data_IF_760070631501
#
_entry.id   IF_760070631501
#
_cell.length_a   1.000
_cell.length_b   1.000
_cell.length_c   1.000
_cell.angle_alpha   90.00
_cell.angle_beta   90.00
_cell.angle_gamma   90.00
#
_symmetry.space_group_name_H-M   'P 1'
#
loop_
_entity.id
_entity.type
_entity.pdbx_description
1 polymer ?
#
# COMPACT_ATOMS: atom_id res chain seq x y z
N UNK A 1 -15.05 -37.87 96.75
CA UNK A 1 -13.87 -37.25 95.86
C UNK A 1 -14.96 -36.22 94.53
N UNK A 2 -14.67 -35.11 94.90
CA UNK A 2 -14.59 -33.70 93.76
C UNK A 2 -15.76 -33.96 92.46
N UNK A 3 -16.31 -33.94 91.83
CA UNK A 3 -16.55 -32.31 91.67
C UNK A 3 -17.68 -31.62 91.19
N UNK A 4 -18.72 -30.23 91.09
CA UNK A 4 -19.22 -29.80 89.59
C UNK A 4 -19.77 -30.28 88.76
N UNK A 5 -21.18 -29.98 88.82
CA UNK A 5 -21.72 -28.33 88.55
C UNK A 5 -21.86 -28.17 87.05
N UNK A 6 -22.70 -27.90 86.30
CA UNK A 6 -23.13 -26.39 85.34
C UNK A 6 -23.93 -27.32 83.99
N UNK A 7 -25.32 -26.90 83.70
CA UNK A 7 -26.24 -25.49 83.94
C UNK A 7 -25.65 -25.42 82.68
N UNK A 8 -26.93 -25.02 82.29
CA UNK A 8 -27.45 -23.92 81.51
C UNK A 8 -26.82 -22.99 81.01
N UNK A 9 -27.32 -22.01 79.62
CA UNK A 9 -27.76 -20.75 79.31
C UNK A 9 -27.62 -20.49 77.53
N UNK A 10 -29.11 -20.47 77.21
CA UNK A 10 -28.75 -19.67 75.62
C UNK A 10 -28.66 -18.17 75.76
N UNK A 11 -28.05 -17.81 74.29
CA UNK A 11 -28.45 -16.57 73.85
C UNK A 11 -28.13 -16.07 72.19
N UNK A 12 -28.77 -15.61 71.70
CA UNK A 12 -28.73 -14.00 70.64
C UNK A 12 -27.93 -14.80 69.38
N UNK A 13 -27.85 -13.81 68.54
CA UNK A 13 -28.65 -13.03 67.72
C UNK A 13 -28.39 -12.83 66.30
N UNK A 14 -28.93 -11.45 66.06
CA UNK A 14 -28.76 -10.46 64.88
C UNK A 14 -29.07 -10.69 63.10
N UNK A 15 -30.02 -10.12 62.83
CA UNK A 15 -30.60 -9.55 61.64
C UNK A 15 -29.85 -8.76 60.90
N UNK A 16 -29.27 -9.12 59.59
CA UNK A 16 -28.49 -8.19 58.84
C UNK A 16 -29.20 -7.94 57.65
N UNK A 17 -29.30 -7.42 56.62
CA UNK A 17 -30.06 -6.92 55.23
C UNK A 17 -28.75 -6.08 54.84
N UNK A 18 -28.43 -6.53 53.64
CA UNK A 18 -26.88 -6.09 53.16
C UNK A 18 -28.24 -6.28 51.10
N UNK A 19 -28.12 -4.94 50.88
CA UNK A 19 -28.30 -5.07 49.41
C UNK A 19 -27.14 -4.77 48.80
N UNK A 20 -26.86 -5.79 47.50
CA UNK A 20 -26.48 -5.97 46.58
C UNK A 20 -26.14 -5.72 45.03
N UNK A 21 -26.44 -4.46 44.79
CA UNK A 21 -26.88 -4.14 43.40
C UNK A 21 -25.95 -4.55 42.29
N UNK A 22 -26.44 -5.90 41.91
CA UNK A 22 -25.21 -6.87 40.59
C UNK A 22 -25.01 -5.77 39.69
N UNK A 23 -24.05 -4.81 39.58
CA UNK A 23 -24.10 -4.08 39.14
C UNK A 23 -23.32 -4.98 37.61
N UNK A 24 -23.99 -5.20 36.44
CA UNK A 24 -23.24 -6.00 34.90
C UNK A 24 -22.09 -5.39 35.33
N UNK A 25 -21.38 -6.93 35.34
CA UNK A 25 -19.96 -6.87 35.13
C UNK A 25 -19.94 -6.81 33.43
N UNK A 26 -20.16 -5.89 32.65
CA UNK A 26 -19.39 -6.00 31.10
C UNK A 26 -17.98 -5.99 30.99
N UNK A 27 -17.58 -7.10 30.29
CA UNK A 27 -16.03 -6.86 30.17
C UNK A 27 -15.81 -5.50 29.25
N UNK A 28 -14.70 -4.71 30.31
CA UNK A 28 -14.04 -4.18 29.77
C UNK A 28 -12.73 -4.57 28.71
N UNK A 29 -13.34 -4.22 27.38
CA UNK A 29 -12.56 -4.98 26.44
C UNK A 29 -11.48 -3.84 26.29
N UNK A 30 -10.40 -3.78 26.32
CA UNK A 30 -9.29 -2.67 26.57
C UNK A 30 -9.34 -3.01 24.39
N UNK A 31 -9.95 -1.02 24.10
CA UNK A 31 -9.16 -1.43 22.79
C UNK A 31 -8.40 -1.63 21.91
N UNK A 32 -8.02 -2.50 21.32
CA UNK A 32 -7.04 -2.49 20.60
C UNK A 32 -6.33 -1.31 19.21
N UNK A 33 -5.24 -0.70 19.07
CA UNK A 33 -4.62 0.23 18.57
C UNK A 33 -4.56 0.27 17.19
N UNK A 34 -5.97 1.23 16.80
CA UNK A 34 -5.69 1.94 15.64
C UNK A 34 -6.94 3.15 16.08
N UNK A 35 -6.77 3.92 16.35
CA UNK A 35 -7.02 5.72 16.36
C UNK A 35 -8.61 5.22 16.58
N UNK A 36 -8.90 4.76 17.86
CA UNK A 36 -10.37 4.57 18.71
C UNK A 36 -11.50 5.49 17.73
N UNK A 37 -11.95 4.94 16.81
CA UNK A 37 -12.83 4.53 16.32
C UNK A 37 -14.31 3.76 16.81
N UNK A 38 -14.77 4.82 17.42
CA UNK A 38 -15.97 3.95 17.95
C UNK A 38 -16.56 3.00 16.97
N UNK A 39 -16.96 1.87 16.58
CA UNK A 39 -17.38 1.10 15.69
C UNK A 39 -19.18 0.26 16.71
N UNK A 40 -20.43 1.52 15.59
CA UNK A 40 -21.80 1.15 16.02
C UNK A 40 -22.02 -0.57 16.03
N UNK A 41 -22.83 -0.51 17.15
CA UNK A 41 -23.04 -2.16 17.38
C UNK A 41 -23.83 -2.73 16.14
N UNK A 42 -24.87 -1.74 15.92
CA UNK A 42 -25.71 -2.18 13.99
C UNK A 42 -25.06 -2.72 13.05
N UNK A 43 -23.15 -2.30 12.83
CA UNK A 43 -22.81 -2.83 11.68
C UNK A 43 -22.42 -4.57 12.21
N UNK A 44 -22.58 -5.00 11.43
CA UNK A 44 -22.63 -6.77 11.44
C UNK A 44 -21.65 -7.43 10.39
N UNK A 45 -21.75 -7.01 9.10
CA UNK A 45 -20.80 -7.01 7.93
C UNK A 45 -19.28 -6.39 7.85
N UNK A 46 -18.50 -7.53 8.09
CA UNK A 46 -17.08 -6.94 8.13
C UNK A 46 -16.25 -5.88 6.60
N UNK A 47 -17.59 -5.75 5.64
CA UNK A 47 -16.70 -4.70 4.77
C UNK A 47 -17.73 -3.66 5.15
N UNK A 48 -18.84 -3.45 5.78
CA UNK A 48 -19.51 -2.25 6.40
C UNK A 48 -18.62 -1.96 7.63
N UNK A 49 -18.30 -2.64 8.35
CA UNK A 49 -17.51 -2.45 9.73
C UNK A 49 -16.54 -1.43 8.76
N UNK A 50 -15.32 -2.05 7.72
CA UNK A 50 -14.17 -1.51 7.33
C UNK A 50 -14.41 0.08 6.22
N UNK A 51 -15.67 0.08 5.58
CA UNK A 51 -16.34 1.04 5.16
C UNK A 51 -16.23 2.78 5.72
N UNK A 52 -16.87 1.99 7.48
CA UNK A 52 -17.11 2.77 8.31
C UNK A 52 -16.20 2.97 9.27
N UNK A 53 -14.76 2.57 9.75
CA UNK A 53 -13.86 2.78 9.43
C UNK A 53 -13.24 3.60 9.01
N UNK A 54 -13.20 3.58 7.25
CA UNK A 54 -12.01 4.24 6.58
C UNK A 54 -12.96 5.68 6.32
N UNK A 55 -14.07 5.97 6.58
CA UNK A 55 -14.76 7.02 6.50
C UNK A 55 -14.71 8.07 8.17
N UNK A 56 -14.74 7.41 8.96
CA UNK A 56 -14.57 8.22 10.21
C UNK A 56 -13.09 8.24 10.64
N UNK A 57 -12.14 7.63 10.06
CA UNK A 57 -10.62 7.54 10.42
C UNK A 57 -9.93 8.83 11.15
N UNK A 58 -10.40 10.01 10.01
CA UNK A 58 -9.93 10.80 10.45
C UNK A 58 -10.64 12.15 11.31
N UNK A 59 -11.92 11.89 11.52
CA UNK A 59 -12.85 12.57 12.02
C UNK A 59 -11.87 13.29 13.71
N UNK A 60 -11.22 12.65 14.21
CA UNK A 60 -10.37 12.99 15.53
C UNK A 60 -9.37 14.19 15.32
N UNK A 61 -8.70 13.74 14.01
CA UNK A 61 -7.72 14.87 13.40
C UNK A 61 -8.44 16.09 13.23
N UNK A 62 -9.40 15.98 11.84
CA UNK A 62 -9.88 17.14 11.80
C UNK A 62 -10.42 18.20 13.08
N UNK A 63 -10.82 17.54 14.44
CA UNK A 63 -11.15 18.46 15.74
C UNK A 63 -9.80 18.90 16.57
N UNK A 64 -8.93 18.76 16.11
CA UNK A 64 -7.30 18.80 16.69
C UNK A 64 -6.38 19.44 16.00
N UNK A 65 -5.76 20.41 15.49
CA UNK A 65 -5.59 20.48 13.99
C UNK A 65 -3.92 21.12 14.20
N UNK A 66 -3.69 21.06 15.89
CA UNK A 66 -1.93 20.77 16.55
C UNK A 66 -1.92 19.87 16.41
N UNK A 67 -1.11 18.95 15.24
CA UNK A 67 -0.43 17.64 15.19
C UNK A 67 0.78 17.84 14.82
N UNK A 68 1.85 17.02 15.45
CA UNK A 68 2.84 17.07 15.52
C UNK A 68 3.45 16.32 14.18
N UNK A 69 4.34 16.41 13.21
CA UNK A 69 4.92 15.87 12.02
C UNK A 69 5.08 14.56 12.46
N UNK A 70 5.29 13.70 13.60
CA UNK A 70 5.64 12.71 13.78
C UNK A 70 3.98 11.19 14.05
N UNK A 71 2.74 12.44 14.66
CA UNK A 71 1.84 11.83 14.72
C UNK A 71 1.21 12.11 12.89
N UNK A 72 1.59 13.06 12.40
CA UNK A 72 1.48 12.88 10.76
C UNK A 72 1.59 11.62 10.90
N UNK A 73 2.58 11.63 10.51
CA UNK A 73 3.50 10.16 9.55
C UNK A 73 2.58 8.84 10.20
N UNK A 74 2.36 8.93 11.56
CA UNK A 74 1.88 7.59 12.02
C UNK A 74 0.21 7.22 11.65
N UNK A 75 -0.25 8.48 11.40
CA UNK A 75 -1.73 8.42 11.33
C UNK A 75 -1.84 8.10 9.84
N UNK A 76 -1.13 8.52 8.77
CA UNK A 76 -1.02 8.40 7.43
C UNK A 76 -0.57 7.07 7.08
N UNK A 77 0.45 6.78 8.04
CA UNK A 77 0.53 5.10 7.68
C UNK A 77 -0.22 4.06 7.87
N UNK A 78 -0.80 4.39 9.30
CA UNK A 78 -2.34 3.45 10.18
C UNK A 78 -3.15 3.74 8.89
N UNK A 79 -3.68 4.57 8.38
CA UNK A 79 -4.60 4.77 7.70
C UNK A 79 -4.02 4.23 6.09
N UNK A 80 -3.09 4.32 5.51
CA UNK A 80 -2.92 3.60 4.30
C UNK A 80 -2.26 1.34 4.75
N UNK A 81 -2.24 1.58 5.60
CA UNK A 81 -2.72 -0.22 6.29
C UNK A 81 -3.89 -0.44 6.10
N UNK A 82 -5.15 0.51 6.76
CA UNK A 82 -6.32 0.30 6.83
C UNK A 82 -6.89 0.14 5.29
N UNK A 83 -6.66 0.96 4.47
CA UNK A 83 -7.21 0.93 2.83
C UNK A 83 -6.92 0.10 1.82
N UNK A 84 -5.38 -1.20 2.32
CA UNK A 84 -4.74 -1.55 1.44
C UNK A 84 -5.25 -1.87 0.64
N UNK A 85 -6.25 -3.25 1.01
CA UNK A 85 -7.65 -4.15 0.57
C UNK A 85 -8.70 -3.53 0.32
N UNK A 86 -9.10 -1.91 0.59
CA UNK A 86 -10.35 -1.80 0.51
C UNK A 86 -10.41 -1.44 -1.15
N UNK A 87 -11.86 -0.94 -1.31
CA UNK A 87 -12.20 -1.24 -2.61
C UNK A 87 -12.03 0.68 -3.02
N UNK A 88 -11.54 1.14 -4.01
CA UNK A 88 -11.29 2.21 -4.64
C UNK A 88 -12.53 3.35 -3.95
N UNK A 89 -13.62 2.96 -4.48
CA UNK A 89 -15.27 3.84 -4.41
C UNK A 89 -15.11 4.17 -3.00
N UNK A 90 -14.67 3.52 -1.94
CA UNK A 90 -14.36 3.95 -0.83
C UNK A 90 -13.80 4.61 -0.06
N UNK A 91 -12.69 4.61 -0.33
CA UNK A 91 -11.22 5.51 -0.30
C UNK A 91 -10.90 7.06 -0.51
N UNK A 92 -11.67 7.05 -1.89
CA UNK A 92 -11.73 7.99 -2.48
C UNK A 92 -11.68 9.83 -1.50
N UNK A 93 -12.84 9.57 -1.02
CA UNK A 93 -12.91 10.69 -0.25
C UNK A 93 -11.90 10.85 1.41
N UNK A 94 -12.33 10.01 1.89
CA UNK A 94 -11.33 9.69 3.02
C UNK A 94 -9.47 9.85 2.66
N UNK A 95 -9.02 9.64 2.18
CA UNK A 95 -7.81 9.45 1.16
C UNK A 95 -7.12 11.34 1.46
N UNK A 96 -8.28 11.89 0.72
CA UNK A 96 -7.86 13.36 0.78
C UNK A 96 -7.90 14.29 1.94
N UNK A 97 -8.85 13.93 2.77
CA UNK A 97 -9.22 14.69 3.96
C UNK A 97 -7.87 15.11 4.99
N UNK A 98 -7.02 14.64 5.33
CA UNK A 98 -5.87 15.39 5.60
C UNK A 98 -5.71 16.00 4.81
N UNK A 99 -5.27 16.34 3.50
CA UNK A 99 -5.01 17.10 3.05
C UNK A 99 -5.58 18.20 3.01
N UNK A 100 -7.07 18.42 2.99
CA UNK A 100 -7.99 19.34 3.51
C UNK A 100 -7.92 19.87 4.45
N UNK A 101 -7.62 19.49 5.59
CA UNK A 101 -7.51 19.96 6.82
C UNK A 101 -6.08 20.72 7.29
N UNK A 102 -4.66 19.67 6.98
CA UNK A 102 -3.61 20.26 7.60
C UNK A 102 -2.76 21.82 6.50
N UNK A 103 -2.39 21.77 6.97
CA UNK A 103 -1.41 23.05 6.26
C UNK A 103 0.02 22.75 6.81
N UNK A 104 0.77 24.37 5.72
CA UNK A 104 2.41 24.30 6.20
C UNK A 104 3.21 23.21 6.35
N UNK A 105 3.46 22.63 7.36
CA UNK A 105 4.86 21.43 7.05
C UNK A 105 3.94 19.79 7.80
N UNK A 106 2.79 20.19 8.16
CA UNK A 106 1.95 19.01 8.59
C UNK A 106 1.60 18.81 7.11
N UNK A 107 1.27 19.33 6.21
CA UNK A 107 0.78 19.10 5.23
C UNK A 107 1.74 18.66 4.26
N UNK A 108 3.40 19.13 3.88
CA UNK A 108 3.84 18.77 3.53
C UNK A 108 4.47 17.60 3.76
N UNK A 109 4.66 16.64 5.22
CA UNK A 109 4.76 15.44 5.67
C UNK A 109 3.93 14.44 5.17
N UNK A 110 2.42 14.90 5.22
CA UNK A 110 1.50 13.73 5.31
C UNK A 110 1.84 13.36 3.70
N UNK A 111 1.70 14.86 2.83
CA UNK A 111 2.25 14.22 1.19
C UNK A 111 3.26 13.57 1.54
N UNK A 112 4.48 13.71 1.66
CA UNK A 112 5.24 12.62 1.60
C UNK A 112 5.60 10.80 2.33
N UNK A 113 4.60 11.24 3.15
CA UNK A 113 4.47 10.01 3.55
C UNK A 113 3.05 9.64 3.08
N UNK A 114 2.61 9.42 2.43
CA UNK A 114 1.40 9.17 0.80
C UNK A 114 2.55 8.44 -0.45
N UNK A 115 3.59 9.61 -0.44
CA UNK A 115 4.40 9.21 -1.52
C UNK A 115 5.37 7.98 -1.01
N UNK A 116 5.61 7.78 0.19
CA UNK A 116 6.19 6.73 0.64
C UNK A 116 5.64 5.58 0.53
N UNK A 117 3.95 5.85 1.14
CA UNK A 117 3.63 4.39 1.32
C UNK A 117 2.61 3.97 -0.28
N UNK A 118 2.54 4.66 -0.76
CA UNK A 118 1.40 3.92 -1.84
C UNK A 118 2.12 4.40 -3.30
N UNK A 119 3.00 4.95 -3.80
CA UNK A 119 4.01 4.87 -4.82
C UNK A 119 5.60 4.25 -4.87
N UNK A 120 6.00 4.18 -3.19
CA UNK A 120 7.39 3.40 -3.33
C UNK A 120 7.51 2.15 -3.91
N UNK A 121 8.01 1.60 -4.31
CA UNK A 121 8.08 -0.28 -4.82
C UNK A 121 8.36 -0.69 -4.12
N UNK A 122 9.11 -0.38 -3.04
CA UNK A 122 9.67 -0.56 -1.48
C UNK A 122 8.28 -0.70 -0.30
N UNK A 123 7.09 -0.23 -0.93
CA UNK A 123 6.18 -0.29 0.12
C UNK A 123 4.89 -1.47 0.16
N UNK A 124 4.96 -2.06 0.98
CA UNK A 124 4.08 -2.92 1.11
C UNK A 124 2.67 -2.64 0.82
N UNK A 125 2.34 -1.41 0.82
CA UNK A 125 0.98 -0.73 0.74
C UNK A 125 0.99 0.33 -0.96
N UNK A 126 1.87 -0.66 -1.74
CA UNK A 126 2.00 0.06 -3.01
C UNK A 126 0.93 0.56 -3.93
N UNK A 127 0.50 1.39 -4.32
CA UNK A 127 -1.00 1.16 -4.97
C UNK A 127 -0.72 2.63 -5.34
N UNK A 128 -1.05 2.18 -7.21
CA UNK A 128 -1.12 3.70 -7.97
C UNK A 128 -2.53 4.61 -8.38
N UNK A 129 -3.48 3.64 -8.16
CA UNK A 129 -4.93 4.44 -8.44
C UNK A 129 -5.03 5.07 -6.97
N UNK A 130 -4.72 4.38 -5.62
CA UNK A 130 -4.89 5.18 -4.92
C UNK A 130 -3.73 7.20 -4.70
N UNK A 131 -2.74 6.32 -4.95
CA UNK A 131 -1.89 7.54 -5.03
C UNK A 131 -2.53 8.47 -6.36
N UNK A 132 -3.21 8.30 -7.05
CA UNK A 132 -3.83 8.89 -8.28
C UNK A 132 -4.60 10.04 -7.40
N UNK A 133 -5.49 9.72 -6.72
CA UNK A 133 -6.02 10.30 -5.59
C UNK A 133 -5.62 12.04 -5.13
N UNK A 134 -4.23 11.31 -4.51
CA UNK A 134 -3.60 12.22 -3.80
C UNK A 134 -2.85 13.06 -5.31
N UNK A 135 -2.89 13.17 -6.09
CA UNK A 135 -1.90 13.54 -7.09
C UNK A 135 -3.45 14.56 -8.01
N UNK A 136 -4.34 14.03 -8.12
CA UNK A 136 -5.36 14.99 -8.50
C UNK A 136 -5.66 16.29 -7.56
N UNK A 137 -5.92 15.48 -5.82
CA UNK A 137 -5.81 16.82 -5.38
C UNK A 137 -4.81 17.84 -5.28
N UNK A 138 -3.46 17.18 -5.64
CA UNK A 138 -1.91 18.27 -5.57
C UNK A 138 -2.50 19.24 -6.54
N UNK A 139 -2.57 18.72 -7.73
CA UNK A 139 -2.66 19.24 -9.21
C UNK A 139 -3.49 20.45 -9.23
N UNK A 140 -4.91 20.41 -7.98
CA UNK A 140 -6.11 21.47 -7.61
C UNK A 140 -5.66 21.98 -6.49
N UNK A 141 -5.04 22.04 -5.80
CA UNK A 141 -5.12 22.36 -4.55
C UNK A 141 -4.04 23.55 -4.35
N UNK A 142 -4.81 25.26 -4.24
CA UNK A 142 -4.73 26.04 -3.67
C UNK A 142 -3.30 26.18 -2.64
N UNK A 143 -3.13 25.25 -1.82
CA UNK A 143 -2.47 24.94 -0.55
C UNK A 143 -0.96 24.98 -1.26
N UNK A 144 -0.65 25.01 -2.45
CA UNK A 144 0.55 24.31 -3.08
C UNK A 144 0.82 25.30 -3.76
N UNK A 145 2.18 25.28 -4.63
CA UNK A 145 2.80 26.34 -4.97
C UNK A 145 2.58 26.22 -6.70
N UNK A 146 2.67 26.49 -7.33
CA UNK A 146 2.76 26.33 -9.01
C UNK A 146 3.36 24.80 -9.68
N UNK A 147 5.18 25.37 -8.79
CA UNK A 147 5.46 24.01 -9.25
C UNK A 147 5.59 22.52 -9.11
N UNK A 148 4.70 22.82 -7.41
CA UNK A 148 4.18 21.24 -7.13
C UNK A 148 3.68 20.97 -7.99
N UNK A 149 2.23 21.47 -8.19
CA UNK A 149 0.94 21.56 -9.14
C UNK A 149 1.68 21.02 -10.81
N UNK A 150 2.37 21.34 -10.73
CA UNK A 150 2.95 20.92 -12.17
C UNK A 150 3.87 19.10 -12.34
N UNK A 151 4.15 19.12 -11.18
CA UNK A 151 4.81 18.06 -11.35
C UNK A 151 3.57 16.91 -10.39
N UNK A 152 3.29 17.61 -9.94
CA UNK A 152 2.02 16.30 -9.74
C UNK A 152 0.96 15.77 -11.24
N UNK A 153 0.90 16.98 -11.62
CA UNK A 153 0.19 16.91 -13.52
C UNK A 153 1.06 16.08 -14.58
N UNK A 154 2.25 16.37 -14.37
CA UNK A 154 3.52 15.64 -15.03
C UNK A 154 3.31 13.78 -14.37
N UNK A 155 3.44 14.08 -13.13
CA UNK A 155 3.33 12.91 -12.33
C UNK A 155 1.91 11.73 -12.45
N UNK A 156 0.82 11.94 -13.00
CA UNK A 156 -0.11 11.88 -13.10
C UNK A 156 -0.59 11.02 -14.86
N UNK A 157 0.29 12.11 -15.64
CA UNK A 157 0.73 11.68 -16.90
C UNK A 157 1.40 10.37 -16.97
N UNK A 158 2.40 10.78 -16.57
CA UNK A 158 3.27 9.32 -16.19
C UNK A 158 2.40 7.84 -15.67
N UNK A 159 1.67 8.20 -14.74
CA UNK A 159 0.56 6.89 -14.67
C UNK A 159 -0.50 6.55 -15.38
N UNK A 160 -0.33 7.21 -16.62
CA UNK A 160 -1.66 7.17 -17.61
C UNK A 160 -1.09 5.92 -18.09
N UNK A 161 0.24 6.12 -18.82
CA UNK A 161 1.35 5.32 -19.28
C UNK A 161 0.72 3.98 -18.96
N UNK A 162 0.81 2.96 -19.97
CA UNK A 162 0.95 1.30 -19.48
C UNK A 162 -0.15 0.79 -18.55
N UNK A 163 -0.62 1.29 -17.62
CA UNK A 163 -1.66 1.20 -17.24
C UNK A 163 -2.50 -0.14 -17.52
N UNK A 164 -2.77 -1.07 -16.43
CA UNK A 164 -3.62 -2.47 -16.66
C UNK A 164 -5.04 -2.65 -17.62
N UNK A 165 -4.91 -2.71 -18.45
CA UNK A 165 -5.98 -2.94 -19.48
C UNK A 165 -6.20 -1.89 -20.73
N UNK A 166 -5.02 -0.71 -20.66
CA UNK A 166 -4.69 -0.25 -22.24
C UNK A 166 -3.11 -0.92 -23.23
N UNK A 167 -3.58 -0.48 -23.93
CA UNK A 167 -2.14 -0.50 -24.98
C UNK A 167 -0.76 -0.03 -23.94
N UNK A 168 0.25 -0.50 -24.14
CA UNK A 168 1.48 -0.43 -24.06
C UNK A 168 1.93 0.41 -24.94
N UNK A 169 2.83 1.79 -24.16
CA UNK A 169 3.03 3.07 -24.92
C UNK A 169 4.30 2.21 -26.02
N UNK A 170 4.10 2.48 -27.29
CA UNK A 170 5.00 2.11 -28.42
C UNK A 170 6.80 3.00 -28.26
N UNK A 171 7.47 2.11 -28.38
CA UNK A 171 8.60 3.33 -28.43
C UNK A 171 9.97 2.54 -28.89
N UNK A 172 11.14 2.59 -29.45
CA UNK A 172 12.24 2.46 -30.55
C UNK A 172 13.34 1.61 -29.52
N UNK A 173 13.76 0.78 -30.15
CA UNK A 173 14.36 0.12 -29.36
C UNK A 173 15.40 -0.81 -30.16
N UNK A 174 16.99 -0.57 -29.69
CA UNK A 174 18.03 -1.32 -31.06
C UNK A 174 18.49 -2.72 -30.52
N UNK A 175 18.74 -3.45 -31.31
CA UNK A 175 19.00 -4.82 -31.22
C UNK A 175 20.43 -4.64 -31.95
N UNK A 176 21.17 -5.34 -31.19
CA UNK A 176 23.17 -5.70 -31.84
C UNK A 176 22.68 -7.04 -32.62
N UNK A 177 22.78 -7.39 -33.82
CA UNK A 177 22.76 -8.26 -34.73
C UNK A 177 23.75 -8.72 -34.89
N UNK A 178 24.66 -9.84 -36.42
CA UNK A 178 25.54 -9.63 -36.64
C UNK A 178 26.08 -8.81 -37.89
N UNK A 179 24.92 -7.70 -38.54
CA UNK A 179 24.87 -6.94 -39.63
C UNK A 179 24.78 -5.26 -38.88
N UNK A 180 24.59 -5.13 -37.59
CA UNK A 180 25.04 -4.24 -36.78
C UNK A 180 24.01 -3.60 -35.97
N UNK A 181 23.61 -2.73 -36.26
CA UNK A 181 22.48 -2.27 -34.79
C UNK A 181 21.45 -1.80 -35.49
N UNK A 182 20.17 -2.24 -35.01
CA UNK A 182 19.30 -2.30 -36.46
C UNK A 182 18.00 -1.74 -35.01
N UNK A 183 16.99 -0.53 -35.28
CA UNK A 183 16.19 0.60 -34.73
C UNK A 183 14.98 -0.86 -35.27
N UNK A 184 14.22 -0.39 -34.16
CA UNK A 184 13.02 -1.63 -33.90
C UNK A 184 11.57 -1.01 -33.13
N UNK A 185 10.64 -1.41 -33.24
CA UNK A 185 9.83 -0.93 -32.20
C UNK A 185 8.87 -1.86 -31.71
N UNK A 186 8.49 -1.15 -30.13
CA UNK A 186 7.65 -2.30 -29.48
C UNK A 186 6.64 -3.22 -30.38
N UNK A 187 5.96 -2.22 -31.00
CA UNK A 187 4.82 -2.23 -31.50
C UNK A 187 4.67 -3.89 -32.50
N UNK A 188 6.08 -3.38 -33.15
CA UNK A 188 6.20 -4.39 -34.15
C UNK A 188 6.92 -6.11 -33.42
N UNK A 189 7.14 -5.87 -32.58
CA UNK A 189 7.66 -7.24 -31.67
C UNK A 189 6.32 -8.70 -31.70
N UNK A 190 6.40 -9.10 -32.67
CA UNK A 190 4.97 -9.98 -32.54
C UNK A 190 5.16 -11.41 -31.59
N UNK A 191 4.21 -11.57 -30.52
CA UNK A 191 4.16 -12.61 -29.56
C UNK A 191 2.57 -12.57 -29.48
N UNK A 192 2.02 -13.74 -28.63
CA UNK A 192 0.94 -13.90 -28.24
C UNK A 192 0.87 -13.09 -27.03
N UNK A 193 2.37 -13.38 -25.90
CA UNK A 193 2.38 -12.47 -24.94
C UNK A 193 4.17 -11.83 -24.64
N UNK A 194 4.09 -10.58 -24.13
CA UNK A 194 5.25 -9.82 -23.97
C UNK A 194 5.33 -9.69 -23.23
N UNK A 195 6.95 -10.09 -22.49
CA UNK A 195 7.47 -9.46 -21.49
C UNK A 195 8.69 -9.04 -21.54
N UNK A 196 8.16 -7.63 -20.82
CA UNK A 196 8.92 -6.00 -20.97
C UNK A 196 9.58 -5.95 -19.83
N UNK A 197 10.74 -6.05 -19.78
CA UNK A 197 12.07 -5.98 -18.70
C UNK A 197 12.95 -5.00 -18.83
N UNK A 198 12.45 -3.96 -18.38
CA UNK A 198 13.71 -2.73 -18.22
C UNK A 198 14.13 -2.67 -17.57
N UNK A 199 15.62 -3.20 -17.77
CA UNK A 199 16.54 -2.85 -16.79
C UNK A 199 17.68 -1.84 -17.04
N UNK A 200 18.51 -1.69 -15.74
CA UNK A 200 19.77 -0.61 -15.69
C UNK A 200 20.85 -1.63 -15.44
N UNK A 201 20.96 -2.23 -14.46
CA UNK A 201 22.28 -3.10 -14.21
C UNK A 201 21.62 -4.29 -13.13
N UNK A 202 22.48 -5.19 -13.43
CA UNK A 202 22.02 -6.85 -12.18
C UNK A 202 22.06 -6.06 -10.77
N UNK A 203 20.81 -6.17 -10.41
CA UNK A 203 20.83 -5.89 -8.56
C UNK A 203 19.93 -7.20 -8.34
N UNK A 204 20.01 -7.60 -6.67
CA UNK A 204 19.77 -8.48 -5.86
C UNK A 204 18.46 -8.87 -6.73
N UNK A 205 17.37 -8.16 -6.44
CA UNK A 205 15.97 -8.36 -7.20
C UNK A 205 16.17 -9.41 -8.15
N UNK A 206 16.57 -8.36 -9.27
CA UNK A 206 16.40 -8.86 -10.50
C UNK A 206 16.94 -10.45 -11.03
N UNK A 207 18.06 -10.46 -9.99
CA UNK A 207 18.55 -11.84 -10.06
C UNK A 207 17.42 -13.05 -8.73
N UNK A 208 17.04 -12.14 -8.51
CA UNK A 208 15.91 -13.52 -7.48
C UNK A 208 14.83 -13.83 -8.50
N UNK A 209 13.99 -12.34 -9.07
CA UNK A 209 13.40 -12.66 -10.27
C UNK A 209 13.58 -13.51 -11.09
N UNK A 210 14.69 -13.34 -12.19
CA UNK A 210 14.91 -14.44 -12.84
C UNK A 210 15.37 -15.54 -12.75
N UNK A 211 15.40 -15.94 -11.72
CA UNK A 211 15.82 -17.18 -11.11
C UNK A 211 14.23 -17.67 -10.45
N UNK A 212 13.80 -17.53 -10.20
CA UNK A 212 12.37 -17.73 -9.34
C UNK A 212 11.40 -18.11 -11.20
N UNK A 213 11.69 -17.16 -12.22
CA UNK A 213 10.47 -17.25 -13.68
C UNK A 213 11.31 -18.42 -13.92
N UNK A 214 12.79 -18.71 -13.86
CA UNK A 214 13.44 -19.90 -14.57
C UNK A 214 12.84 -21.44 -13.71
N UNK A 215 12.67 -21.39 -12.28
CA UNK A 215 11.76 -21.86 -11.96
C UNK A 215 10.34 -22.24 -11.98
N UNK A 216 9.73 -21.92 -12.81
CA UNK A 216 8.65 -21.82 -13.21
C UNK A 216 7.94 -22.50 -14.61
N UNK A 217 7.75 -24.29 -14.38
CA UNK A 217 7.63 -24.69 -15.46
C UNK A 217 6.84 -24.63 -16.79
N UNK A 218 5.91 -23.89 -15.98
CA UNK A 218 4.57 -23.06 -17.38
C UNK A 218 5.65 -22.19 -18.06
N UNK A 219 6.24 -20.76 -17.35
CA UNK A 219 6.53 -19.61 -18.48
C UNK A 219 7.99 -20.45 -18.83
N UNK A 220 8.63 -21.26 -18.72
CA UNK A 220 9.86 -21.79 -19.49
C UNK A 220 9.10 -22.93 -20.61
N UNK A 221 7.91 -23.35 -20.46
CA UNK A 221 7.03 -23.68 -21.44
C UNK A 221 6.97 -23.00 -22.62
N UNK A 222 5.86 -21.37 -22.16
CA UNK A 222 5.39 -20.97 -23.36
C UNK A 222 6.93 -20.12 -24.03
N UNK A 223 8.04 -19.56 -23.24
CA UNK A 223 9.27 -19.20 -23.65
C UNK A 223 9.71 -20.56 -25.09
N UNK A 224 9.39 -21.87 -24.85
CA UNK A 224 10.35 -22.69 -25.98
C UNK A 224 9.52 -22.89 -26.97
N UNK A 225 7.66 -22.27 -26.27
CA UNK A 225 6.92 -22.48 -27.85
C UNK A 225 7.06 -21.09 -28.26
N UNK A 226 7.45 -19.96 -27.93
CA UNK A 226 7.53 -18.66 -28.11
C UNK A 226 6.12 -18.21 -28.35
N UNK A 227 5.31 -18.52 -27.25
CA UNK A 227 3.75 -17.79 -26.69
C UNK A 227 4.51 -16.80 -26.00
N UNK A 228 5.20 -16.78 -25.13
CA UNK A 228 5.77 -15.91 -24.16
C UNK A 228 7.39 -15.27 -25.27
N UNK A 229 7.47 -14.35 -25.40
CA UNK A 229 8.44 -13.37 -25.78
C UNK A 229 9.37 -12.22 -24.48
N UNK A 230 10.44 -12.96 -24.35
CA UNK A 230 11.04 -11.71 -23.12
C UNK A 230 11.36 -10.50 -24.09
N UNK A 231 11.52 -9.63 -24.13
CA UNK A 231 12.01 -8.43 -24.32
C UNK A 231 12.96 -7.56 -23.32
N UNK A 232 14.23 -7.60 -23.07
CA UNK A 232 15.08 -6.85 -22.35
C UNK A 232 15.42 -5.64 -23.12
N UNK A 233 15.26 -4.53 -22.35
CA UNK A 233 15.67 -3.04 -22.34
C UNK A 233 16.79 -2.89 -21.75
N UNK A 234 18.02 -2.37 -21.96
CA UNK A 234 19.07 -2.31 -21.08
C UNK A 234 18.78 -0.60 -21.56
N UNK A 235 18.30 0.22 -20.02
CA UNK A 235 18.13 1.68 -20.32
C UNK A 235 19.48 2.14 -19.49
N UNK A 236 20.71 1.42 -18.83
CA UNK A 236 22.04 2.43 -18.42
C UNK A 236 22.92 2.68 -18.96
N UNK A 237 23.55 3.46 -18.67
CA UNK A 237 24.73 3.77 -19.33
C UNK A 237 25.93 3.22 -19.74
N UNK A 238 26.04 1.89 -19.13
CA UNK A 238 26.73 1.05 -19.04
C UNK A 238 26.11 -0.45 -20.26
N UNK A 239 27.26 -1.51 -20.41
CA UNK A 239 26.85 -2.26 -21.41
C UNK A 239 26.67 -3.30 -20.07
N UNK A 240 25.10 -4.03 -20.34
CA UNK A 240 24.86 -5.55 -19.56
C UNK A 240 26.11 -5.97 -18.89
N UNK A 241 25.64 -6.54 -18.06
CA UNK A 241 26.76 -7.39 -17.19
C UNK A 241 26.10 -8.79 -17.89
N UNK A 242 27.13 -9.83 -17.46
CA UNK A 242 26.95 -11.42 -18.30
C UNK A 242 25.84 -11.62 -17.64
N UNK A 243 25.18 -11.48 -16.15
CA UNK A 243 24.35 -12.28 -15.20
C UNK A 243 23.35 -12.39 -15.85
N UNK A 244 23.15 -10.74 -16.44
CA UNK A 244 21.57 -10.36 -17.04
C UNK A 244 21.25 -11.18 -17.63
N UNK A 245 22.59 -11.48 -19.45
CA UNK A 245 21.93 -12.38 -20.65
C UNK A 245 22.00 -13.74 -20.05
N UNK A 246 22.62 -14.13 -19.19
CA UNK A 246 22.15 -15.65 -18.55
C UNK A 246 20.95 -15.82 -17.77
N UNK A 247 20.33 -14.44 -17.07
CA UNK A 247 18.81 -15.07 -16.50
C UNK A 247 18.16 -14.98 -17.52
N UNK A 248 17.60 -14.28 -18.52
CA UNK A 248 17.06 -14.40 -19.54
C UNK A 248 16.95 -15.25 -20.93
N UNK A 249 17.93 -16.50 -20.79
CA UNK A 249 18.21 -17.06 -22.05
C UNK A 249 17.07 -17.14 -22.59
N UNK A 250 17.60 -17.09 -24.33
CA UNK A 250 16.49 -17.05 -24.95
C UNK A 250 15.42 -15.68 -25.41
N UNK A 251 16.20 -14.50 -24.73
CA UNK A 251 15.64 -13.20 -24.44
C UNK A 251 15.97 -12.43 -25.99
N UNK A 252 15.06 -11.64 -26.22
CA UNK A 252 15.72 -10.31 -27.40
C UNK A 252 16.10 -9.66 -26.40
N UNK A 253 17.40 -8.92 -26.35
CA UNK A 253 18.42 -7.84 -26.03
C UNK A 253 18.19 -6.43 -26.78
N UNK A 254 18.43 -5.57 -26.17
CA UNK A 254 18.11 -4.27 -27.02
C UNK A 254 18.85 -2.71 -25.85
N UNK A 255 19.07 -1.99 -26.35
CA UNK A 255 19.20 -0.92 -25.63
C UNK A 255 18.00 -0.06 -26.14
N UNK A 256 17.75 0.81 -24.94
CA UNK A 256 16.74 2.08 -25.35
C UNK A 256 17.53 3.24 -26.13
N UNK A 257 16.61 3.54 -27.09
CA UNK A 257 17.24 4.90 -27.38
C UNK A 257 17.39 6.40 -27.42
N UNK A 258 17.31 6.44 -25.79
CA UNK A 258 17.79 7.18 -24.99
C UNK A 258 19.19 7.94 -24.69
#
# INVERSE_FOLDING_TARGET
MSREANRYIILCGVLLVLTSVVQSCRPKVAPASLGEVYLPDHLTSPQQKLSYLIDHYWDKMEAQPDTTQSLVIRQVEDFCALIHAAPIDKVQRSIIRPLNALSGSALQTALTTYTTQLYRPESPHYNEEFYRFILAWEKCSMKLDSTRRVAAYLQEIRLRNNTVGHLAQDFVYHTSDTTGIVARRLSHFAAPYTLLILSVDSDTRNIQWGKAFQQSKSLVRMMKQHTLRPLVIYTGNTRPDSIQRSLWSGATFAYDSA
#
